data_IF_479985998278
#
_entry.id   IF_479985998278
#
_cell.length_a   1.000
_cell.length_b   1.000
_cell.length_c   1.000
_cell.angle_alpha   90.00
_cell.angle_beta   90.00
_cell.angle_gamma   90.00
#
_symmetry.space_group_name_H-M   'P 1'
#
loop_
_entity.id
_entity.type
_entity.pdbx_description
1 polymer ?
#
# COMPACT_ATOMS: atom_id res chain seq x y z
N UNK A 1 -56.91 23.63 39.84
CA UNK A 1 -56.28 22.13 39.21
C UNK A 1 -56.18 22.70 38.32
N UNK A 2 -54.86 22.91 37.39
CA UNK A 2 -54.53 23.07 36.05
C UNK A 2 -54.67 21.86 34.96
N UNK A 3 -54.41 21.89 33.84
CA UNK A 3 -54.28 20.58 33.06
C UNK A 3 -52.84 20.20 32.47
N UNK A 4 -52.47 19.07 32.34
CA UNK A 4 -51.25 18.68 32.56
C UNK A 4 -51.44 18.28 30.78
N UNK A 5 -49.87 19.20 30.32
CA UNK A 5 -49.21 18.87 29.02
C UNK A 5 -48.13 18.75 29.12
N UNK A 6 -47.88 17.39 28.92
CA UNK A 6 -46.40 16.81 28.75
C UNK A 6 -46.08 17.00 27.41
N UNK A 7 -45.17 17.85 26.93
CA UNK A 7 -44.38 18.07 25.90
C UNK A 7 -42.98 17.21 26.02
N UNK A 8 -43.12 15.61 25.40
CA UNK A 8 -42.02 14.75 25.65
C UNK A 8 -41.08 15.62 24.14
N UNK A 9 -39.68 16.37 24.76
CA UNK A 9 -38.54 16.73 23.90
C UNK A 9 -37.93 15.24 23.85
N UNK A 10 -37.84 14.60 23.00
CA UNK A 10 -36.82 13.96 22.28
C UNK A 10 -35.49 14.24 21.95
N UNK A 11 -34.29 13.71 22.71
CA UNK A 11 -33.04 13.89 22.27
C UNK A 11 -32.64 14.30 20.74
N UNK A 12 -32.36 15.54 20.37
CA UNK A 12 -31.78 15.93 19.02
C UNK A 12 -30.07 14.83 19.33
N UNK A 13 -29.51 14.01 18.72
CA UNK A 13 -28.53 13.39 18.58
C UNK A 13 -27.71 13.46 17.63
N UNK A 14 -27.67 14.72 17.59
CA UNK A 14 -26.26 15.37 16.62
C UNK A 14 -25.32 15.44 17.16
N UNK A 15 -24.15 14.28 17.12
CA UNK A 15 -22.98 13.85 17.35
C UNK A 15 -22.19 14.22 16.55
N UNK A 16 -21.19 15.44 16.49
CA UNK A 16 -20.12 16.12 15.13
C UNK A 16 -18.77 15.23 15.82
N UNK A 17 -18.11 14.37 15.05
CA UNK A 17 -16.51 13.99 15.27
C UNK A 17 -15.71 14.26 14.61
N UNK A 18 -14.77 15.11 14.42
CA UNK A 18 -13.84 15.75 14.34
C UNK A 18 -12.48 14.92 13.93
N UNK A 19 -12.40 14.75 13.03
CA UNK A 19 -10.95 14.22 12.25
C UNK A 19 -10.54 14.85 11.08
N UNK A 20 -9.22 15.33 11.58
CA UNK A 20 -8.43 15.91 10.75
C UNK A 20 -7.40 15.02 9.81
N UNK A 21 -7.09 15.88 8.19
CA UNK A 21 -6.18 15.65 7.31
C UNK A 21 -7.35 15.26 6.22
N UNK A 22 -7.28 15.95 4.87
CA UNK A 22 -7.49 15.40 3.71
C UNK A 22 -7.74 13.67 2.86
N UNK A 23 -6.39 13.51 3.20
CA UNK A 23 -6.18 12.36 3.05
C UNK A 23 -7.30 10.71 3.95
N UNK A 24 -7.94 11.04 4.80
CA UNK A 24 -9.00 10.27 5.39
C UNK A 24 -9.78 10.84 4.79
N UNK A 25 -10.51 11.54 4.12
CA UNK A 25 -11.72 11.41 3.03
C UNK A 25 -11.79 10.88 2.28
N UNK A 26 -10.33 10.62 1.28
CA UNK A 26 -10.23 9.37 0.05
C UNK A 26 -10.24 8.08 0.57
N UNK A 27 -9.87 7.67 1.70
CA UNK A 27 -9.51 6.56 2.18
C UNK A 27 -11.03 6.14 2.83
N UNK A 28 -12.28 6.77 3.83
CA UNK A 28 -13.58 6.57 4.07
C UNK A 28 -14.04 6.65 2.71
N UNK A 29 -14.29 6.86 1.42
CA UNK A 29 -14.55 7.44 0.41
C UNK A 29 -14.55 5.72 -0.55
N UNK A 30 -13.56 4.92 -0.33
CA UNK A 30 -13.23 4.05 -1.15
C UNK A 30 -13.75 2.70 -0.60
N UNK A 31 -13.82 3.17 0.98
CA UNK A 31 -14.19 1.73 1.79
C UNK A 31 -15.42 1.55 2.00
N UNK A 32 -16.18 2.49 1.67
CA UNK A 32 -18.08 2.73 2.01
C UNK A 32 -18.47 2.73 0.48
N UNK A 33 -17.62 2.71 -0.57
CA UNK A 33 -18.15 2.25 -1.96
C UNK A 33 -19.34 1.31 -2.17
N UNK A 34 -20.35 2.02 -2.04
CA UNK A 34 -22.00 1.05 -1.54
C UNK A 34 -22.94 1.14 -0.63
N UNK A 35 -22.43 1.93 0.04
CA UNK A 35 -23.00 1.63 1.64
C UNK A 35 -23.53 3.14 2.26
N UNK A 36 -22.92 4.07 1.52
CA UNK A 36 -23.13 5.65 2.25
C UNK A 36 -23.43 6.71 1.21
N UNK A 37 -24.38 7.58 0.65
CA UNK A 37 -23.76 8.62 -0.10
C UNK A 37 -23.16 9.80 0.69
N UNK A 38 -21.63 10.47 0.14
CA UNK A 38 -21.14 10.86 0.84
C UNK A 38 -21.03 12.35 -0.12
N UNK A 39 -21.26 13.33 0.94
CA UNK A 39 -21.04 14.54 0.36
C UNK A 39 -19.83 15.88 1.05
N UNK A 40 -19.02 16.13 0.04
CA UNK A 40 -18.38 16.70 0.60
C UNK A 40 -18.18 18.71 0.44
N UNK A 41 -17.98 19.06 1.34
CA UNK A 41 -18.63 20.37 1.53
C UNK A 41 -17.14 21.57 2.50
N UNK A 42 -16.80 22.53 2.01
CA UNK A 42 -15.68 24.05 1.91
C UNK A 42 -16.05 24.70 2.84
N UNK A 43 -17.36 24.77 3.66
CA UNK A 43 -17.40 25.16 5.27
C UNK A 43 -18.38 24.44 5.91
N UNK A 44 -18.27 24.39 7.20
CA UNK A 44 -19.38 23.86 8.56
C UNK A 44 -20.97 24.07 7.91
N UNK A 45 -20.77 25.39 7.79
CA UNK A 45 -22.26 26.03 6.66
C UNK A 45 -22.76 25.33 5.86
N UNK A 46 -22.04 24.81 4.84
CA UNK A 46 -22.09 23.86 3.71
C UNK A 46 -22.25 22.64 4.15
N UNK A 47 -21.87 22.19 5.10
CA UNK A 47 -21.72 20.44 5.25
C UNK A 47 -23.38 20.54 5.89
N UNK A 48 -23.67 21.48 7.05
CA UNK A 48 -25.17 21.52 7.76
C UNK A 48 -26.17 21.81 6.73
N UNK A 49 -25.97 22.82 5.61
CA UNK A 49 -27.07 22.56 4.96
C UNK A 49 -26.89 20.99 4.05
N UNK A 50 -26.03 20.61 3.55
CA UNK A 50 -26.17 19.71 2.25
C UNK A 50 -26.89 18.63 3.51
N UNK A 51 -26.50 18.23 4.88
CA UNK A 51 -26.75 17.52 5.76
C UNK A 51 -28.45 17.44 5.91
N UNK A 52 -29.09 18.77 5.78
CA UNK A 52 -30.19 18.81 6.36
C UNK A 52 -31.29 18.90 5.03
N UNK A 53 -30.44 18.86 3.60
CA UNK A 53 -31.16 19.12 2.23
C UNK A 53 -30.75 17.85 1.97
N UNK A 54 -29.91 17.44 1.79
CA UNK A 54 -30.13 15.78 0.70
C UNK A 54 -29.62 14.71 2.06
N UNK A 55 -29.70 14.29 3.02
CA UNK A 55 -29.39 13.79 4.16
C UNK A 55 -28.97 12.48 3.82
N UNK A 56 -27.35 13.10 3.90
CA UNK A 56 -26.49 12.27 3.16
C UNK A 56 -25.91 11.30 4.56
N UNK A 57 -25.46 10.04 4.22
CA UNK A 57 -25.10 9.33 4.85
C UNK A 57 -23.55 9.40 5.76
N UNK A 58 -23.21 10.66 5.08
CA UNK A 58 -21.69 11.24 5.68
C UNK A 58 -21.85 12.26 4.40
N UNK A 59 -21.43 13.39 5.45
CA UNK A 59 -20.90 14.58 5.33
C UNK A 59 -19.34 15.31 5.63
N UNK A 60 -18.62 15.09 4.48
CA UNK A 60 -16.95 15.71 4.65
C UNK A 60 -16.85 17.22 4.73
N UNK A 61 -16.77 17.70 5.50
CA UNK A 61 -16.30 19.36 5.79
C UNK A 61 -14.96 19.34 6.01
N UNK A 62 -14.35 20.34 4.67
CA UNK A 62 -12.74 20.56 4.78
C UNK A 62 -12.48 21.77 4.58
N UNK A 63 -11.74 22.22 5.96
CA UNK A 63 -11.15 23.52 5.47
C UNK A 63 -9.87 23.61 5.77
N UNK A 64 -9.31 24.91 5.41
CA UNK A 64 -7.69 24.89 4.97
C UNK A 64 -6.97 24.37 6.06
N UNK A 65 -7.42 24.85 7.92
CA UNK A 65 -6.74 24.26 8.30
C UNK A 65 -6.85 22.27 9.43
N UNK A 66 -8.09 22.05 8.82
CA UNK A 66 -8.73 21.48 9.32
C UNK A 66 -9.81 20.40 8.64
N UNK A 67 -10.07 19.10 8.66
CA UNK A 67 -10.99 18.14 7.57
C UNK A 67 -11.93 17.89 9.34
N UNK A 68 -13.30 17.78 9.05
CA UNK A 68 -14.44 17.68 9.65
C UNK A 68 -15.17 16.69 9.70
N UNK A 69 -15.11 15.33 10.30
CA UNK A 69 -15.96 14.50 9.81
C UNK A 69 -17.68 14.74 10.85
N UNK A 70 -18.62 14.90 9.78
CA UNK A 70 -19.94 14.98 10.43
C UNK A 70 -20.79 13.83 10.21
N UNK A 71 -21.12 12.82 10.46
CA UNK A 71 -21.65 11.87 10.49
C UNK A 71 -23.27 12.00 10.89
N UNK A 72 -24.13 11.58 10.28
CA UNK A 72 -25.67 11.61 10.38
C UNK A 72 -25.79 10.11 10.75
N UNK A 73 -26.49 9.83 11.57
CA UNK A 73 -27.52 8.64 12.11
C UNK A 73 -28.58 8.84 12.20
N UNK A 74 -29.20 8.73 11.34
CA UNK A 74 -30.81 8.42 11.28
C UNK A 74 -30.88 7.05 10.96
N UNK A 75 -30.92 6.18 12.09
CA UNK A 75 -31.83 4.58 11.81
C UNK A 75 -32.74 4.65 12.01
N UNK A 76 -33.92 4.72 10.65
CA UNK A 76 -35.35 4.33 10.39
C UNK A 76 -35.15 2.50 10.50
N UNK A 77 -36.06 2.36 11.21
CA UNK A 77 -36.15 0.49 11.68
C UNK A 77 -36.41 -0.21 10.40
N UNK A 78 -36.19 -1.11 10.28
CA UNK A 78 -36.16 -2.56 9.00
C UNK A 78 -35.04 -2.12 8.11
N UNK A 79 -33.91 -2.80 8.37
CA UNK A 79 -32.97 -3.66 7.82
C UNK A 79 -31.88 -4.07 8.74
N UNK A 80 -31.65 -5.64 8.62
CA UNK A 80 -30.23 -5.82 9.05
C UNK A 80 -29.33 -4.84 9.46
N UNK A 81 -29.36 -4.06 10.34
CA UNK A 81 -28.08 -3.37 10.83
C UNK A 81 -27.10 -3.45 11.80
N UNK A 82 -25.82 -3.44 11.36
CA UNK A 82 -24.93 -3.64 12.37
C UNK A 82 -24.74 -2.52 13.56
N UNK A 83 -24.54 -2.80 14.49
CA UNK A 83 -24.91 -2.00 16.19
C UNK A 83 -24.73 -0.79 15.99
N UNK A 84 -25.15 0.38 16.70
CA UNK A 84 -24.16 1.88 16.52
C UNK A 84 -23.20 1.45 17.32
N UNK A 85 -22.91 0.45 18.70
CA UNK A 85 -21.63 -0.22 19.26
C UNK A 85 -20.75 -0.69 17.87
N UNK A 86 -21.21 -1.09 16.83
CA UNK A 86 -19.83 -1.45 15.89
C UNK A 86 -19.40 -0.52 15.14
N UNK A 87 -19.91 0.46 14.86
CA UNK A 87 -19.39 1.76 13.85
C UNK A 87 -18.78 2.48 14.98
N UNK A 88 -19.08 2.58 16.47
CA UNK A 88 -17.99 3.52 16.79
C UNK A 88 -17.15 2.83 17.13
N UNK A 89 -16.82 1.24 17.33
CA UNK A 89 -15.91 0.22 17.65
C UNK A 89 -14.54 0.92 16.57
N UNK A 90 -15.65 0.33 15.35
CA UNK A 90 -14.50 0.37 13.93
C UNK A 90 -14.35 2.14 13.96
N UNK A 91 -14.75 3.07 14.25
CA UNK A 91 -14.29 4.51 14.19
C UNK A 91 -13.24 4.51 15.38
N UNK A 92 -13.43 4.27 16.63
CA UNK A 92 -12.36 3.93 17.27
C UNK A 92 -11.22 3.21 17.29
N UNK A 93 -10.87 2.17 16.60
CA UNK A 93 -10.10 1.38 16.04
C UNK A 93 -9.43 1.68 14.47
N UNK A 94 -9.89 3.03 14.09
CA UNK A 94 -9.58 3.74 12.72
C UNK A 94 -8.52 5.02 12.99
N UNK A 95 -8.95 5.30 14.42
CA UNK A 95 -8.46 7.30 14.60
C UNK A 95 -7.07 7.24 14.99
N UNK A 96 -6.80 6.11 16.10
CA UNK A 96 -5.21 6.23 16.06
C UNK A 96 -4.50 4.97 15.18
N UNK A 97 -4.97 4.92 14.13
CA UNK A 97 -3.92 4.57 12.41
C UNK A 97 -4.14 6.00 12.09
N UNK A 98 -5.35 6.78 11.55
CA UNK A 98 -5.45 7.76 11.08
C UNK A 98 -4.67 9.05 12.11
N UNK A 99 -4.05 8.97 12.89
CA UNK A 99 -3.46 9.99 13.77
C UNK A 99 -1.73 9.73 13.88
N UNK A 100 -1.85 8.22 13.70
CA UNK A 100 -0.65 7.21 13.77
C UNK A 100 0.03 8.07 12.18
N UNK A 101 -0.57 7.67 11.06
CA UNK A 101 -0.23 8.43 9.80
C UNK A 101 -0.47 9.79 9.39
N UNK A 102 -0.44 10.61 10.51
CA UNK A 102 -0.44 12.16 10.50
C UNK A 102 0.89 12.61 11.26
N UNK A 103 1.48 12.13 11.84
CA UNK A 103 3.17 12.47 11.99
C UNK A 103 4.32 12.00 10.70
N UNK A 104 3.74 11.68 9.36
CA UNK A 104 4.83 11.32 8.72
C UNK A 104 5.79 12.77 8.56
N UNK A 105 6.85 12.66 8.76
CA UNK A 105 7.85 13.64 8.56
C UNK A 105 8.17 14.17 6.77
N UNK A 106 7.69 15.33 7.12
CA UNK A 106 7.33 16.42 5.83
C UNK A 106 8.29 16.90 5.25
N UNK A 107 9.48 16.18 5.99
CA UNK A 107 10.73 16.08 5.15
C UNK A 107 11.45 15.61 4.68
N UNK A 108 10.33 14.17 4.32
CA UNK A 108 11.00 12.89 3.90
C UNK A 108 10.29 13.12 1.83
N UNK A 109 10.95 12.86 1.47
CA UNK A 109 10.73 13.45 -0.36
C UNK A 109 10.39 12.46 -0.67
N UNK A 110 10.05 11.03 -0.53
CA UNK A 110 8.76 10.44 -1.21
C UNK A 110 8.63 9.32 -0.14
N UNK A 111 7.11 9.31 0.30
CA UNK A 111 6.35 8.36 1.63
C UNK A 111 5.77 7.32 1.00
N UNK A 112 6.72 6.56 0.58
CA UNK A 112 6.24 4.77 0.03
C UNK A 112 5.27 4.23 1.53
N UNK A 113 5.94 4.31 2.66
CA UNK A 113 5.64 3.42 3.45
C UNK A 113 4.18 3.87 3.94
N UNK A 114 3.78 5.21 4.19
CA UNK A 114 2.57 5.50 4.33
C UNK A 114 1.68 5.15 3.16
N UNK A 115 2.34 4.90 1.48
CA UNK A 115 1.34 4.74 0.44
C UNK A 115 0.98 2.52 0.96
N UNK A 116 2.24 2.32 1.21
CA UNK A 116 2.16 0.70 1.66
C UNK A 116 1.44 0.32 3.20
N UNK A 117 0.63 1.25 3.70
CA UNK A 117 0.01 1.16 4.95
C UNK A 117 -1.54 0.98 4.75
N UNK A 118 -1.97 1.48 3.72
CA UNK A 118 -3.58 1.86 3.00
C UNK A 118 -3.42 0.00 1.84
N UNK A 119 -2.48 -0.13 1.82
CA UNK A 119 -2.49 -1.69 0.92
C UNK A 119 -3.30 -2.98 1.88
N UNK A 120 -3.87 -3.45 1.34
CA UNK A 120 -4.25 -5.24 1.83
C UNK A 120 -3.60 -6.00 1.40
N UNK A 121 -2.94 -7.00 2.53
CA UNK A 121 -1.90 -7.97 2.09
C UNK A 121 -0.64 -7.07 1.26
N UNK A 122 0.62 -7.07 1.72
CA UNK A 122 1.50 -6.12 2.21
C UNK A 122 2.60 -6.72 0.90
N UNK A 123 2.67 -7.90 0.68
CA UNK A 123 4.15 -8.87 0.18
C UNK A 123 3.72 -8.42 -1.56
N UNK A 124 2.75 -8.56 -2.08
CA UNK A 124 2.48 -9.02 -3.70
C UNK A 124 2.40 -6.90 -4.01
N UNK A 125 1.69 -6.47 -2.86
CA UNK A 125 1.93 -4.83 -3.52
C UNK A 125 2.83 -4.22 -3.50
N UNK A 126 3.80 -4.80 -2.48
CA UNK A 126 5.52 -4.45 -2.27
C UNK A 126 5.88 -4.37 -3.53
N UNK A 127 5.74 -5.59 -4.19
CA UNK A 127 6.65 -6.41 -5.15
C UNK A 127 6.45 -5.12 -6.26
N UNK A 128 4.98 -4.99 -6.34
CA UNK A 128 4.69 -3.93 -7.95
C UNK A 128 4.81 -2.80 -7.89
N UNK A 129 5.15 -2.02 -5.98
CA UNK A 129 5.49 -0.25 -6.10
C UNK A 129 7.09 -0.56 -5.90
N UNK A 130 8.13 -1.45 -5.77
CA UNK A 130 9.35 -1.51 -6.02
C UNK A 130 9.45 -1.54 -7.80
N UNK A 131 8.79 -2.21 -8.54
CA UNK A 131 9.19 -2.70 -9.78
C UNK A 131 8.90 -0.73 -10.71
N UNK A 132 7.78 0.18 -10.07
CA UNK A 132 7.33 1.18 -10.47
C UNK A 132 8.06 2.23 -9.78
N UNK A 133 8.78 2.03 -8.71
CA UNK A 133 9.43 2.92 -8.01
C UNK A 133 11.10 2.76 -8.71
N UNK A 134 11.52 1.21 -9.11
CA UNK A 134 12.88 0.95 -9.95
C UNK A 134 12.72 1.66 -11.56
N UNK A 135 11.38 1.85 -12.26
CA UNK A 135 11.38 2.22 -13.29
C UNK A 135 11.70 4.08 -13.04
N UNK A 136 11.12 4.55 -11.79
CA UNK A 136 10.59 5.86 -11.72
C UNK A 136 12.16 6.28 -11.59
N UNK A 137 13.02 5.67 -10.78
CA UNK A 137 14.37 5.76 -10.50
C UNK A 137 15.20 5.62 -12.15
N UNK A 138 15.00 5.23 -13.13
CA UNK A 138 15.54 5.42 -14.11
C UNK A 138 15.15 6.26 -15.15
N UNK A 139 14.14 6.38 -15.27
CA UNK A 139 13.19 7.30 -16.20
C UNK A 139 13.12 8.57 -16.20
N UNK A 140 13.04 8.84 -14.58
CA UNK A 140 12.36 10.09 -13.95
C UNK A 140 13.78 11.17 -14.30
N UNK A 141 15.01 11.29 -14.37
CA UNK A 141 15.81 12.14 -14.72
C UNK A 141 15.33 12.60 -16.29
N UNK A 142 15.13 11.60 -16.75
CA UNK A 142 15.03 11.86 -18.43
C UNK A 142 13.47 12.56 -19.02
N UNK A 143 12.78 12.22 -18.43
CA UNK A 143 11.49 12.80 -17.74
C UNK A 143 11.49 14.16 -17.66
N UNK A 144 12.29 14.71 -16.65
CA UNK A 144 12.79 16.41 -16.18
C UNK A 144 13.34 16.99 -17.53
N UNK A 145 14.46 16.11 -18.13
CA UNK A 145 15.04 16.87 -19.40
C UNK A 145 14.53 17.05 -20.36
N UNK A 146 13.29 16.24 -20.34
CA UNK A 146 12.12 16.60 -21.96
C UNK A 146 11.10 17.60 -21.29
N UNK A 147 10.57 17.59 -20.07
CA UNK A 147 10.09 19.10 -19.76
C UNK A 147 10.75 20.06 -20.22
N UNK A 148 12.14 20.58 -19.64
CA UNK A 148 13.24 21.54 -20.14
C UNK A 148 12.99 21.66 -21.52
N UNK A 149 13.29 20.41 -22.05
CA UNK A 149 13.30 20.68 -23.82
C UNK A 149 11.77 21.17 -24.29
N UNK A 150 10.85 20.85 -23.84
CA UNK A 150 9.55 21.14 -23.97
C UNK A 150 9.20 22.60 -24.08
N UNK A 151 9.58 23.16 -22.74
CA UNK A 151 9.78 24.77 -22.58
C UNK A 151 10.10 25.66 -23.47
N UNK A 152 9.24 26.20 -23.78
CA UNK A 152 9.35 27.68 -25.06
C UNK A 152 8.32 28.67 -24.88
N UNK A 153 8.79 29.85 -24.48
CA UNK A 153 7.21 30.59 -24.72
C UNK A 153 7.23 30.97 -25.73
N UNK A 154 5.25 30.48 -25.42
CA UNK A 154 4.54 30.89 -26.68
C UNK A 154 3.94 29.36 -26.72
N UNK A 155 4.50 28.24 -26.84
CA UNK A 155 4.58 26.86 -26.99
C UNK A 155 4.29 25.82 -25.53
N UNK A 156 3.42 26.25 -25.05
CA UNK A 156 2.83 25.51 -23.47
C UNK A 156 2.21 24.25 -23.23
N UNK A 157 1.73 23.78 -24.50
CA UNK A 157 1.08 22.81 -25.17
C UNK A 157 1.34 21.33 -24.46
N UNK A 158 2.83 21.12 -24.71
CA UNK A 158 3.46 19.73 -24.36
C UNK A 158 4.49 20.02 -23.28
N UNK A 159 4.44 21.20 -22.59
CA UNK A 159 4.78 21.07 -21.04
C UNK A 159 3.79 20.81 -20.14
N UNK A 160 2.70 21.19 -20.38
CA UNK A 160 1.42 21.33 -19.42
C UNK A 160 1.15 20.07 -19.21
N UNK A 161 1.23 19.34 -20.82
CA UNK A 161 0.68 18.01 -20.64
C UNK A 161 1.71 16.98 -20.21
N UNK A 162 3.16 17.26 -20.21
CA UNK A 162 4.16 16.83 -19.46
C UNK A 162 3.96 16.38 -17.92
N UNK A 163 3.54 17.96 -16.84
CA UNK A 163 3.70 18.50 -16.02
C UNK A 163 2.26 17.15 -15.09
N UNK A 164 1.46 17.24 -15.97
CA UNK A 164 -0.03 16.31 -15.33
C UNK A 164 0.32 15.25 -15.39
N UNK A 165 1.02 14.39 -16.78
CA UNK A 165 1.06 13.29 -16.34
C UNK A 165 2.04 12.82 -15.27
N UNK A 166 3.28 13.78 -14.80
CA UNK A 166 4.35 13.28 -13.72
C UNK A 166 3.23 13.81 -12.63
N UNK A 167 2.40 14.84 -12.11
CA UNK A 167 1.77 14.84 -11.21
C UNK A 167 0.81 13.53 -10.85
N UNK A 168 0.53 12.62 -11.97
CA UNK A 168 -0.37 11.29 -11.59
C UNK A 168 0.93 10.58 -11.21
N UNK A 169 1.41 10.04 -11.99
CA UNK A 169 2.68 9.39 -12.05
C UNK A 169 3.56 9.35 -10.24
N UNK A 170 4.08 10.55 -10.51
CA UNK A 170 5.32 10.63 -9.34
C UNK A 170 4.43 11.22 -7.93
N UNK A 171 3.53 11.33 -8.51
CA UNK A 171 2.54 11.67 -6.52
C UNK A 171 1.77 10.81 -6.33
N UNK A 172 1.71 9.47 -7.18
CA UNK A 172 0.82 8.51 -6.78
C UNK A 172 1.68 7.54 -6.37
N UNK A 173 3.12 7.71 -6.02
CA UNK A 173 3.98 7.10 -5.52
C UNK A 173 4.31 8.07 -4.47
N UNK A 174 3.90 8.87 -3.73
CA UNK A 174 4.08 9.25 -2.53
C UNK A 174 4.88 10.82 -2.48
N UNK A 175 5.03 10.82 -3.69
CA UNK A 175 6.22 12.32 -4.25
C UNK A 175 5.62 13.54 -3.39
N UNK A 176 4.67 13.67 -2.60
CA UNK A 176 3.52 14.89 -2.75
C UNK A 176 4.35 16.35 -3.24
N UNK A 177 5.57 16.38 -2.14
CA UNK A 177 6.40 17.87 -2.78
C UNK A 177 6.14 18.28 -4.24
N UNK A 178 6.78 17.04 -5.06
CA UNK A 178 6.97 16.97 -6.34
C UNK A 178 5.67 17.46 -7.00
N UNK A 179 4.70 16.87 -6.75
CA UNK A 179 3.28 16.91 -7.23
C UNK A 179 2.46 18.31 -6.84
N UNK A 180 3.20 18.73 -6.31
CA UNK A 180 2.82 20.21 -5.26
C UNK A 180 3.32 21.57 -6.63
N UNK A 181 4.99 20.91 -6.57
CA UNK A 181 5.68 21.98 -6.95
C UNK A 181 5.40 22.07 -8.73
N UNK A 182 4.57 20.52 -9.79
CA UNK A 182 4.24 20.71 -10.67
C UNK A 182 3.29 21.37 -11.28
N UNK A 183 1.94 21.62 -10.24
CA UNK A 183 0.59 22.63 -10.07
C UNK A 183 1.20 24.01 -10.16
N UNK A 184 2.31 24.61 -9.13
CA UNK A 184 2.61 26.02 -9.28
C UNK A 184 3.50 26.09 -10.41
N UNK A 185 3.59 25.12 -11.25
CA UNK A 185 4.46 25.15 -12.42
C UNK A 185 3.60 25.82 -13.54
N UNK A 186 2.57 24.41 -13.75
CA UNK A 186 1.31 24.68 -14.38
C UNK A 186 0.63 26.08 -14.01
N UNK A 187 0.40 26.52 -12.89
CA UNK A 187 -0.29 28.24 -12.76
C UNK A 187 0.75 29.06 -13.19
N UNK A 188 2.12 29.14 -13.23
CA UNK A 188 2.91 29.51 -13.68
C UNK A 188 2.63 29.52 -15.29
N UNK A 189 2.99 28.60 -15.83
CA UNK A 189 2.19 28.71 -17.04
C UNK A 189 1.26 29.36 -17.89
N UNK A 190 0.14 29.19 -16.79
CA UNK A 190 -0.98 29.81 -17.25
C UNK A 190 -1.22 31.27 -17.64
N UNK A 191 -0.19 32.00 -16.44
CA UNK A 191 -0.62 33.15 -16.07
C UNK A 191 0.45 34.13 -16.51
N UNK A 192 1.54 33.01 -17.40
CA UNK A 192 2.89 34.13 -18.71
C UNK A 192 3.97 34.52 -18.00
N UNK A 193 3.77 34.05 -16.47
CA UNK A 193 5.29 34.22 -15.58
C UNK A 193 6.68 34.01 -16.33
N UNK A 194 7.36 33.80 -17.00
CA UNK A 194 8.14 32.93 -17.56
C UNK A 194 9.03 32.89 -16.80
N UNK A 195 9.96 33.70 -15.90
CA UNK A 195 10.79 33.56 -15.36
C UNK A 195 10.07 32.36 -13.84
N UNK A 196 9.32 32.57 -13.41
CA UNK A 196 8.65 31.81 -12.48
C UNK A 196 8.51 30.61 -12.83
N UNK A 197 7.80 30.12 -14.04
CA UNK A 197 8.33 28.77 -15.01
C UNK A 197 9.60 27.64 -14.91
N UNK A 198 10.39 28.97 -15.10
CA UNK A 198 12.20 28.46 -15.47
C UNK A 198 12.81 28.14 -14.14
N UNK A 199 12.36 28.70 -13.13
CA UNK A 199 12.42 28.77 -11.10
C UNK A 199 11.78 27.40 -11.05
N UNK A 200 10.77 26.97 -10.88
CA UNK A 200 10.02 25.62 -10.92
C UNK A 200 10.33 24.59 -11.68
N UNK A 201 10.90 24.40 -12.99
CA UNK A 201 11.22 23.69 -13.35
C UNK A 201 13.03 23.35 -13.30
N UNK A 202 14.18 24.32 -12.67
CA UNK A 202 14.57 24.11 -11.51
C UNK A 202 14.52 23.24 -10.83
N UNK A 203 13.30 23.69 -9.68
CA UNK A 203 13.49 23.40 -8.52
C UNK A 203 12.86 21.61 -8.35
N UNK A 204 12.13 21.32 -9.75
CA UNK A 204 11.57 19.83 -9.85
C UNK A 204 12.67 19.39 -10.81
N UNK A 205 13.87 19.81 -11.03
CA UNK A 205 14.45 19.04 -11.29
C UNK A 205 15.85 18.73 -10.42
N UNK A 206 15.74 19.44 -9.12
CA UNK A 206 16.17 19.60 -7.71
C UNK A 206 15.59 18.07 -6.67
N UNK A 207 14.12 18.55 -7.59
CA UNK A 207 13.60 17.58 -6.09
C UNK A 207 13.61 16.48 -7.11
N UNK A 208 13.38 15.39 -8.61
CA UNK A 208 13.95 15.13 -9.02
C UNK A 208 15.36 13.97 -8.69
N UNK A 209 15.78 14.82 -8.53
CA UNK A 209 17.34 14.57 -8.08
C UNK A 209 17.41 13.84 -6.28
N UNK A 210 16.75 14.19 -5.77
CA UNK A 210 16.27 13.82 -4.93
C UNK A 210 15.89 12.62 -4.43
N UNK A 211 14.87 12.74 -5.23
CA UNK A 211 13.83 11.54 -5.14
C UNK A 211 14.58 10.08 -5.79
N UNK A 212 15.24 10.03 -6.92
CA UNK A 212 15.86 9.17 -7.00
C UNK A 212 17.05 8.06 -6.08
N UNK A 213 17.83 8.75 -5.30
CA UNK A 213 17.98 8.06 -4.54
C UNK A 213 17.41 7.66 -3.06
N UNK A 214 16.59 8.42 -2.57
CA UNK A 214 15.52 8.32 -1.83
C UNK A 214 15.05 7.25 -1.83
N UNK A 215 14.22 6.65 -3.27
CA UNK A 215 14.07 5.52 -4.12
C UNK A 215 15.70 4.24 -4.26
N UNK A 216 16.33 4.75 -4.12
CA UNK A 216 16.93 3.46 -3.76
C UNK A 216 17.79 3.11 -2.74
N UNK A 217 17.77 3.89 -1.84
CA UNK A 217 18.07 3.67 -0.25
C UNK A 217 16.45 2.61 0.02
N UNK A 218 15.47 2.82 -0.01
CA UNK A 218 14.45 2.23 0.20
C UNK A 218 14.26 1.15 -0.73
N UNK A 219 14.49 0.87 -2.40
CA UNK A 219 14.79 -0.36 -2.67
C UNK A 219 16.02 -1.35 -2.16
N UNK A 220 16.92 -0.68 -1.94
CA UNK A 220 18.23 -1.39 -0.80
C UNK A 220 17.95 -2.21 0.20
N UNK A 221 16.64 -1.26 1.26
CA UNK A 221 16.01 -1.73 2.51
C UNK A 221 15.04 -2.78 1.98
N UNK A 222 14.49 -3.00 1.12
CA UNK A 222 13.33 -3.44 0.76
C UNK A 222 13.82 -4.86 0.28
N UNK A 223 14.72 -5.25 -0.57
CA UNK A 223 15.42 -6.52 -0.90
C UNK A 223 16.07 -7.03 0.69
N UNK A 224 16.75 -6.07 1.18
CA UNK A 224 17.32 -6.60 2.32
C UNK A 224 16.33 -7.33 3.08
N UNK A 225 14.93 -6.71 3.58
CA UNK A 225 13.87 -6.97 4.45
C UNK A 225 13.44 -9.20 3.52
N UNK A 226 13.41 -8.89 2.69
CA UNK A 226 13.03 -9.88 1.61
C UNK A 226 14.23 -10.82 1.39
N UNK A 227 15.18 -11.05 1.60
CA UNK A 227 16.20 -11.52 2.15
C UNK A 227 16.26 -12.02 3.34
N UNK A 228 15.60 -11.44 4.56
CA UNK A 228 15.91 -11.79 5.70
C UNK A 228 14.42 -12.93 5.82
N UNK A 229 13.58 -12.42 5.22
CA UNK A 229 11.79 -13.35 5.28
C UNK A 229 12.15 -14.31 4.58
N UNK A 230 12.92 -14.49 3.40
CA UNK A 230 13.63 -15.71 2.51
C UNK A 230 14.51 -16.36 3.43
N UNK A 231 15.52 -15.61 4.10
CA UNK A 231 15.65 -17.06 5.12
C UNK A 231 15.58 -17.13 6.67
N UNK A 232 14.35 -16.60 6.66
CA UNK A 232 13.16 -17.56 8.25
C UNK A 232 12.27 -18.35 7.56
N UNK A 233 11.38 -18.00 6.58
CA UNK A 233 10.69 -18.77 5.54
C UNK A 233 11.18 -19.67 5.02
N UNK A 234 11.74 -20.61 4.96
CA UNK A 234 12.28 -22.13 4.09
C UNK A 234 11.08 -21.97 2.62
N UNK A 235 11.62 -21.45 1.49
CA UNK A 235 11.48 -21.01 0.31
C UNK A 235 10.42 -22.23 -0.01
N UNK A 236 10.57 -23.54 0.32
CA UNK A 236 9.70 -24.93 0.47
C UNK A 236 8.67 -24.43 0.87
N UNK A 237 8.25 -24.05 1.86
CA UNK A 237 6.65 -24.10 3.07
C UNK A 237 6.24 -22.64 2.04
N UNK A 238 6.59 -21.88 1.58
CA UNK A 238 6.01 -20.45 0.45
C UNK A 238 5.78 -21.53 -0.59
N UNK A 239 6.39 -22.03 -1.10
CA UNK A 239 6.16 -23.16 -2.35
C UNK A 239 5.19 -24.01 -2.15
N UNK A 240 5.45 -24.76 -1.09
CA UNK A 240 3.92 -25.25 -0.74
C UNK A 240 2.54 -24.40 -0.69
N UNK A 241 2.91 -23.09 0.44
CA UNK A 241 1.44 -22.63 0.53
C UNK A 241 0.65 -22.12 -0.74
N UNK A 242 1.63 -21.88 -1.92
CA UNK A 242 1.34 -21.51 -3.06
C UNK A 242 0.88 -22.65 -3.93
N UNK A 243 1.60 -23.44 -3.87
CA UNK A 243 1.02 -24.45 -4.69
C UNK A 243 -0.80 -25.51 -3.89
N UNK A 244 -0.83 -25.00 -2.68
CA UNK A 244 -2.14 -25.36 -2.11
C UNK A 244 -3.58 -24.61 -2.73
N UNK A 245 -2.77 -23.12 -2.79
CA UNK A 245 -4.05 -22.59 -3.32
C UNK A 245 -3.89 -22.41 -4.71
N UNK A 246 -3.53 -23.29 -5.80
CA UNK A 246 -3.50 -23.28 -7.36
C UNK A 246 -2.83 -21.81 -7.63
N UNK A 247 -1.40 -21.35 -6.86
CA UNK A 247 -1.23 -19.99 -7.45
C UNK A 247 0.03 -20.41 -8.39
N UNK A 248 -0.39 -19.61 -9.66
CA UNK A 248 0.53 -19.76 -10.92
C UNK A 248 1.92 -19.14 -10.65
N UNK A 249 2.41 -18.47 -9.48
CA UNK A 249 3.41 -18.17 -9.27
C UNK A 249 3.97 -19.23 -8.35
N UNK A 250 3.59 -19.87 -7.99
CA UNK A 250 4.16 -21.30 -7.58
C UNK A 250 5.13 -21.90 -8.45
N UNK A 251 4.70 -22.04 -9.68
CA UNK A 251 5.57 -22.26 -10.79
C UNK A 251 7.15 -21.42 -11.25
N UNK A 252 6.80 -20.18 -10.80
CA UNK A 252 8.34 -19.37 -11.15
C UNK A 252 8.79 -19.71 -9.91
N UNK A 253 8.69 -19.81 -8.68
CA UNK A 253 9.27 -19.86 -7.70
C UNK A 253 9.71 -21.59 -7.35
N UNK A 254 9.14 -22.64 -8.00
CA UNK A 254 9.73 -23.72 -8.19
C UNK A 254 10.97 -23.84 -9.00
N UNK A 255 10.50 -22.76 -10.12
CA UNK A 255 12.03 -23.43 -11.34
C UNK A 255 13.38 -22.30 -10.47
N UNK A 256 13.06 -21.18 -9.69
CA UNK A 256 14.26 -20.41 -9.09
C UNK A 256 14.64 -21.95 -7.96
N UNK A 257 13.86 -22.41 -7.70
CA UNK A 257 14.31 -23.32 -6.28
C UNK A 257 14.72 -24.55 -7.06
N UNK A 258 14.70 -25.02 -8.07
CA UNK A 258 14.89 -26.46 -8.91
C UNK A 258 16.26 -26.86 -8.41
N UNK A 259 17.31 -25.86 -8.60
CA UNK A 259 18.79 -25.92 -8.35
C UNK A 259 19.00 -26.63 -6.99
N UNK A 260 18.64 -26.03 -5.88
CA UNK A 260 18.70 -26.43 -4.48
C UNK A 260 18.04 -27.45 -4.37
N UNK A 261 16.82 -28.20 -4.58
CA UNK A 261 16.18 -29.08 -4.82
C UNK A 261 16.83 -30.24 -5.24
N UNK A 262 17.30 -30.25 -6.57
CA UNK A 262 18.12 -30.92 -7.06
C UNK A 262 19.83 -31.27 -6.26
N UNK A 263 20.03 -30.42 -5.25
CA UNK A 263 21.07 -30.60 -4.38
C UNK A 263 20.31 -31.72 -3.07
N UNK A 264 19.50 -31.58 -3.00
CA UNK A 264 18.41 -32.50 -2.00
C UNK A 264 17.30 -33.12 -1.86
N UNK A 265 16.85 -33.63 -3.46
CA UNK A 265 16.10 -34.58 -3.40
C UNK A 265 16.54 -35.60 -4.58
N UNK A 266 16.47 -36.77 -4.70
CA UNK A 266 16.45 -37.58 -5.56
C UNK A 266 15.77 -37.30 -6.95
N UNK A 267 16.89 -37.65 -7.91
CA UNK A 267 16.28 -37.12 -9.72
C UNK A 267 14.72 -38.30 -10.09
N UNK A 268 14.54 -38.88 -9.63
CA UNK A 268 12.99 -39.83 -9.45
C UNK A 268 12.52 -38.77 -8.70
N UNK A 269 12.51 -38.04 -7.91
CA UNK A 269 11.42 -37.29 -6.95
C UNK A 269 11.01 -35.76 -7.62
N UNK A 270 12.41 -35.32 -7.74
CA UNK A 270 12.50 -33.85 -9.10
C UNK A 270 11.69 -34.31 -10.01
N UNK A 271 12.12 -35.45 -10.98
CA UNK A 271 11.41 -35.84 -12.21
C UNK A 271 9.61 -35.14 -12.03
N UNK A 272 9.36 -36.11 -11.33
CA UNK A 272 7.60 -36.16 -10.53
C UNK A 272 7.53 -34.81 -10.37
N UNK A 273 8.18 -34.18 -9.97
CA UNK A 273 7.69 -32.26 -9.31
C UNK A 273 7.43 -31.76 -10.69
N UNK A 274 8.73 -31.93 -11.46
CA UNK A 274 8.84 -31.08 -12.95
C UNK A 274 7.41 -31.49 -13.49
N UNK A 275 6.62 -32.43 -13.81
CA UNK A 275 5.98 -33.27 -14.41
C UNK A 275 4.90 -32.29 -13.81
N UNK A 276 4.60 -32.65 -12.41
CA UNK A 276 3.12 -31.82 -11.77
C UNK A 276 3.11 -30.49 -12.16
N UNK A 277 4.45 -30.00 -11.63
CA UNK A 277 4.37 -28.02 -12.15
C UNK A 277 4.19 -27.98 -13.86
N UNK A 278 4.73 -28.70 -14.54
CA UNK A 278 4.28 -28.87 -16.17
C UNK A 278 3.12 -28.92 -16.48
N UNK A 279 2.46 -29.47 -16.26
CA UNK A 279 0.97 -29.84 -16.49
C UNK A 279 0.22 -29.46 -15.46
N UNK A 280 0.93 -28.51 -14.41
CA UNK A 280 0.15 -27.66 -13.83
C UNK A 280 -0.93 -28.43 -12.48
N UNK A 281 -0.77 -29.67 -12.01
CA UNK A 281 -1.04 -30.47 -11.25
C UNK A 281 -0.77 -30.41 -10.12
N UNK A 282 -1.42 -29.21 -9.40
CA UNK A 282 -0.87 -28.51 -7.77
C UNK A 282 -1.21 -29.56 -6.60
N UNK A 283 -2.47 -30.37 -6.70
CA UNK A 283 -2.54 -31.12 -5.81
C UNK A 283 -1.70 -32.41 -6.38
N UNK A 284 -1.39 -33.02 -6.78
CA UNK A 284 -0.51 -34.17 -7.64
C UNK A 284 1.00 -33.31 -6.90
N UNK A 285 1.32 -32.09 -7.04
CA UNK A 285 2.80 -31.75 -6.81
C UNK A 285 2.73 -31.71 -5.00
N UNK A 286 1.24 -30.93 -4.18
CA UNK A 286 1.36 -30.95 -3.20
C UNK A 286 1.82 -31.98 -2.41
N UNK A 287 1.54 -33.32 -2.43
CA UNK A 287 1.41 -34.95 -2.27
C UNK A 287 2.77 -35.13 -2.21
N UNK A 288 3.39 -35.00 -3.78
CA UNK A 288 4.54 -35.49 -3.75
C UNK A 288 5.61 -34.65 -2.88
N UNK A 289 5.75 -33.48 -3.34
CA UNK A 289 6.13 -32.12 -1.67
C UNK A 289 5.67 -32.78 -0.47
N UNK A 290 4.83 -33.38 -0.44
CA UNK A 290 5.03 -33.42 1.51
C UNK A 290 5.74 -34.83 1.54
N UNK A 291 5.36 -35.71 0.94
CA UNK A 291 6.05 -37.23 0.97
C UNK A 291 7.60 -37.28 0.47
N UNK A 292 8.41 -35.99 -0.29
CA UNK A 292 9.66 -35.83 -0.32
C UNK A 292 10.12 -35.03 0.77
N UNK A 293 9.34 -34.26 1.60
CA UNK A 293 10.10 -33.75 2.65
C UNK A 293 10.20 -34.48 4.15
N UNK A 294 9.20 -35.67 3.81
CA UNK A 294 9.10 -36.78 4.67
C UNK A 294 10.32 -37.57 4.62
N UNK A 295 10.70 -37.98 3.47
CA UNK A 295 11.94 -38.64 3.55
C UNK A 295 13.04 -37.97 3.84
N UNK A 296 13.28 -37.04 3.68
CA UNK A 296 14.77 -35.64 4.26
C UNK A 296 14.63 -35.74 5.69
N UNK A 297 13.47 -35.29 6.13
CA UNK A 297 13.69 -35.46 8.06
C UNK A 297 13.96 -37.07 8.36
N UNK A 298 13.90 -37.84 7.61
CA UNK A 298 14.11 -39.14 8.47
C UNK A 298 16.07 -39.32 8.20
N UNK A 299 16.80 -38.73 6.90
CA UNK A 299 17.67 -39.31 6.68
C UNK A 299 18.48 -37.71 7.66
N UNK A 300 17.93 -36.93 7.65
CA UNK A 300 18.95 -36.00 8.44
C UNK A 300 19.01 -36.59 10.12
N UNK A 301 17.66 -37.37 11.03
CA UNK A 301 17.53 -37.76 11.94
C UNK A 301 18.93 -39.02 11.97
N UNK A 302 18.72 -40.03 10.72
CA UNK A 302 19.08 -41.38 10.94
C UNK A 302 21.08 -40.83 10.63
N UNK A 303 21.31 -39.38 10.34
CA UNK A 303 22.64 -39.02 10.12
C UNK A 303 23.19 -38.66 11.63
N UNK A 304 21.96 -37.96 12.23
CA UNK A 304 22.73 -37.29 13.68
C UNK A 304 22.56 -38.31 14.94
N UNK A 305 22.13 -39.44 14.38
CA UNK A 305 21.80 -40.95 15.02
C UNK A 305 22.86 -41.29 15.36
N UNK A 306 23.94 -41.45 14.50
CA UNK A 306 25.28 -42.58 14.43
C UNK A 306 26.14 -42.18 15.57
N UNK A 307 26.36 -42.24 16.81
CA UNK A 307 26.93 -42.12 18.17
C UNK A 307 28.42 -41.35 17.68
N UNK A 308 28.57 -40.50 17.82
CA UNK A 308 30.30 -39.93 17.96
C UNK A 308 30.92 -41.38 18.37
N UNK A 309 31.36 -42.18 17.57
CA UNK A 309 32.33 -42.85 18.44
C UNK A 309 33.66 -42.68 18.42
N UNK A 310 33.85 -42.70 19.65
CA UNK A 310 34.70 -42.21 20.55
C UNK A 310 36.14 -42.30 20.43
N UNK A 311 36.63 -41.00 19.83
CA UNK A 311 38.20 -41.25 19.47
C UNK A 311 39.08 -41.48 20.68
N UNK A 312 39.01 -42.84 20.54
CA UNK A 312 39.71 -44.06 21.46
C UNK A 312 41.26 -42.63 21.63
N UNK A 313 41.61 -42.42 22.84
CA UNK A 313 43.13 -41.50 23.02
C UNK A 313 43.98 -42.65 22.77
N UNK A 314 45.12 -42.70 21.91
CA UNK A 314 46.22 -43.04 21.56
C UNK A 314 46.89 -42.57 22.76
N UNK A 315 47.31 -43.17 23.68
CA UNK A 315 48.59 -42.79 24.30
C UNK A 315 50.04 -43.51 23.75
N UNK A 316 50.40 -42.08 23.12
CA UNK A 316 51.92 -43.09 22.80
C UNK A 316 52.96 -42.91 24.41
N UNK A 317 53.10 -44.22 24.32
CA UNK A 317 54.19 -44.06 25.60
C UNK A 317 55.47 -44.07 24.99
#
# INVERSE_FOLDING_TARGET
>A
MPPTSETSHAPDPTSVLVIGAADAALAIHQRFEGLATVRFARTPEEGLALARKERPSLVIVHTPDQTVLAGFLELGATCLAPTTGDIATALTDLVPHLASSCSHDTQSVIDIDSLLAWLPDQNDYRAAIAVMLARLAEDGPAMIAEMRRAWRPGETGLLRHLLHKARGGVGSLGARRFAEMTIEVEVALREGKHENVEAGLFRLEEEMAAIVPAIGHWLARESRIQERVRGTDMPCERLQAMAARHDLAACDLYRSLRRELEATLRPSELARLDRAIHTLDFPGFTSLWASARAGLAREDRASSAHPAVGNSSIRVV
#
